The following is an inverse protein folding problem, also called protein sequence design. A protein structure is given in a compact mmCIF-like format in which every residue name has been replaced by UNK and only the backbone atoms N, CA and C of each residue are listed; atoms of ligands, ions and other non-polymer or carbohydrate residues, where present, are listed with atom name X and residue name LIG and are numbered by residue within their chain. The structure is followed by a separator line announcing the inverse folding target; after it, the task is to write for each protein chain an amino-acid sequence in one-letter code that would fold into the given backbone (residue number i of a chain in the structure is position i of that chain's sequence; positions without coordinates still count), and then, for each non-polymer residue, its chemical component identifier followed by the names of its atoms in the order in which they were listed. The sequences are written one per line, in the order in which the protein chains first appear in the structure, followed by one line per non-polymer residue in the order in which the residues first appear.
data_IF_276597782449
#
_entry.id   IF_276597782449
#
_cell.length_a   1.000
_cell.length_b   1.000
_cell.length_c   1.000
_cell.angle_alpha   90.00
_cell.angle_beta   90.00
_cell.angle_gamma   90.00
#
_symmetry.space_group_name_H-M   'P 1'
#
loop_
_entity.id
_entity.type
_entity.pdbx_description
1 polymer ?
#
# COMPACT_ATOMS: atom_id res chain seq x y z
N UNK A 1 -6.84 75.89 36.60
CA UNK A 1 -5.84 75.34 37.57
C UNK A 1 -6.47 74.62 38.62
N UNK A 2 -6.97 73.66 39.52
CA UNK A 2 -6.73 72.41 39.00
C UNK A 2 -8.09 71.57 38.78
N UNK A 3 -7.51 70.51 38.06
CA UNK A 3 -8.45 69.40 37.97
C UNK A 3 -8.21 67.94 38.75
N UNK A 4 -9.22 67.55 39.92
CA UNK A 4 -8.86 66.47 39.96
C UNK A 4 -9.88 65.38 39.93
N UNK A 5 -9.67 64.36 39.18
CA UNK A 5 -10.05 62.99 39.54
C UNK A 5 -11.78 62.81 39.76
N UNK A 6 -12.10 61.95 38.21
CA UNK A 6 -13.22 60.18 38.52
C UNK A 6 -12.67 59.55 37.61
N UNK A 7 -12.05 58.52 37.76
CA UNK A 7 -11.85 57.21 37.19
C UNK A 7 -13.27 56.71 36.66
N UNK A 8 -13.16 56.53 35.47
CA UNK A 8 -14.02 55.50 35.02
C UNK A 8 -12.78 54.71 33.64
N UNK A 9 -12.89 53.04 34.17
CA UNK A 9 -11.87 52.75 33.56
C UNK A 9 -11.83 52.31 32.04
N UNK A 10 -11.24 52.95 31.07
CA UNK A 10 -10.67 52.41 29.87
C UNK A 10 -10.91 51.07 29.56
N UNK A 11 -11.32 50.55 28.11
CA UNK A 11 -11.90 49.27 27.59
C UNK A 11 -10.13 48.36 27.24
N UNK A 12 -9.96 48.25 27.68
CA UNK A 12 -8.55 47.20 27.47
C UNK A 12 -9.04 46.01 26.78
N UNK A 13 -8.33 46.47 25.55
CA UNK A 13 -8.26 45.42 24.47
C UNK A 13 -8.03 43.86 24.62
N UNK A 14 -8.60 43.56 24.50
CA UNK A 14 -8.43 41.63 24.07
C UNK A 14 -7.82 41.78 22.93
N UNK A 15 -6.24 41.47 23.70
CA UNK A 15 -5.23 41.35 22.77
C UNK A 15 -4.56 39.99 22.82
N UNK A 16 -5.29 38.63 23.42
CA UNK A 16 -4.64 37.66 23.35
C UNK A 16 -4.23 36.95 21.78
N UNK A 17 -3.23 37.83 21.55
CA UNK A 17 -2.03 36.33 20.94
C UNK A 17 -1.87 34.99 21.59
N UNK A 18 -2.66 34.13 21.20
CA UNK A 18 -2.45 32.74 21.57
C UNK A 18 -1.65 32.37 20.00
N UNK A 19 -0.23 32.47 21.61
CA UNK A 19 0.82 31.49 20.17
C UNK A 19 0.45 30.03 20.13
N UNK A 20 0.41 29.57 18.78
CA UNK A 20 -0.19 27.81 18.30
C UNK A 20 0.54 27.10 19.12
N UNK A 21 -0.04 26.47 20.08
CA UNK A 21 0.24 25.26 20.95
C UNK A 21 1.43 24.86 20.17
N UNK A 22 2.82 24.83 20.58
CA UNK A 22 3.43 23.88 19.70
C UNK A 22 3.68 22.76 19.05
N UNK A 23 2.81 21.35 19.69
CA UNK A 23 2.19 20.20 19.20
C UNK A 23 1.35 20.56 17.65
N UNK A 24 0.54 21.55 17.73
CA UNK A 24 -0.18 21.84 17.07
C UNK A 24 0.46 22.72 15.84
N UNK A 25 1.39 23.25 15.99
CA UNK A 25 2.45 23.78 14.74
C UNK A 25 3.16 22.88 14.59
N UNK A 26 3.89 21.52 15.15
CA UNK A 26 4.69 20.51 14.63
C UNK A 26 3.45 19.73 13.95
N UNK A 27 2.67 19.46 14.45
CA UNK A 27 1.45 18.68 13.76
C UNK A 27 1.06 19.21 12.15
N UNK A 28 0.83 20.38 12.11
CA UNK A 28 0.61 21.66 10.66
C UNK A 28 1.86 20.94 9.98
N UNK A 29 3.08 20.72 10.39
CA UNK A 29 4.18 20.70 9.77
C UNK A 29 4.37 19.18 9.18
N UNK A 30 3.72 17.95 9.78
CA UNK A 30 3.50 17.04 9.31
C UNK A 30 2.44 16.53 8.43
N UNK A 31 1.38 17.61 8.52
CA UNK A 31 0.17 17.58 7.55
C UNK A 31 0.55 18.07 6.24
N UNK A 32 1.19 19.02 6.11
CA UNK A 32 1.47 19.97 4.85
C UNK A 32 2.66 19.30 4.42
N UNK A 33 2.99 18.77 3.83
CA UNK A 33 4.42 18.42 3.18
C UNK A 33 4.28 18.99 1.75
N UNK A 34 2.62 18.69 1.06
CA UNK A 34 2.26 18.33 -0.27
C UNK A 34 1.48 20.24 -0.38
N UNK A 35 2.65 21.06 0.71
CA UNK A 35 2.42 22.48 0.29
C UNK A 35 3.84 22.94 -0.14
N UNK A 36 5.07 22.85 0.83
CA UNK A 36 6.17 23.21 0.64
C UNK A 36 6.75 22.39 -0.70
N UNK A 37 6.20 21.02 -1.19
CA UNK A 37 6.55 20.34 -2.14
C UNK A 37 6.04 21.07 -3.19
N UNK A 38 4.68 21.41 -3.38
CA UNK A 38 4.04 22.78 -4.30
C UNK A 38 4.69 23.97 -4.58
N UNK A 39 5.03 24.65 -3.69
CA UNK A 39 5.72 25.78 -3.58
C UNK A 39 7.32 25.88 -4.41
N UNK A 40 8.22 24.49 -3.68
CA UNK A 40 9.70 24.22 -4.31
C UNK A 40 9.83 23.78 -5.38
N UNK A 41 8.93 22.18 -5.43
CA UNK A 41 8.93 21.52 -6.94
C UNK A 41 7.96 21.44 -8.08
N UNK A 42 7.08 22.32 -8.39
CA UNK A 42 5.67 22.35 -9.30
C UNK A 42 5.75 21.47 -9.66
N UNK A 43 6.97 21.56 -10.65
CA UNK A 43 6.57 19.95 -11.80
C UNK A 43 6.61 18.53 -11.52
N UNK A 44 7.23 18.02 -10.17
CA UNK A 44 7.04 17.16 -9.79
C UNK A 44 5.65 16.92 -8.70
N UNK A 45 5.18 18.02 -8.21
CA UNK A 45 3.92 17.91 -7.37
C UNK A 45 2.84 17.36 -8.66
N UNK A 46 2.83 18.18 -9.89
CA UNK A 46 1.76 17.84 -10.68
C UNK A 46 1.92 16.59 -11.07
N UNK A 47 3.68 16.24 -11.40
CA UNK A 47 3.64 14.50 -12.12
C UNK A 47 3.03 13.68 -11.07
N UNK A 48 3.42 13.78 -9.62
CA UNK A 48 2.80 12.90 -8.45
C UNK A 48 0.98 13.39 -8.00
N UNK A 49 0.93 14.36 -8.65
CA UNK A 49 -0.73 14.14 -8.63
C UNK A 49 -1.52 13.39 -9.57
N UNK A 50 -0.63 13.52 -10.86
CA UNK A 50 -1.67 12.65 -12.36
C UNK A 50 -1.16 11.28 -12.02
N UNK A 51 0.07 10.79 -11.50
CA UNK A 51 0.32 9.27 -11.05
C UNK A 51 -0.58 9.13 -10.04
N UNK A 52 -1.03 10.08 -8.79
CA UNK A 52 -1.58 9.39 -7.89
C UNK A 52 -3.04 9.02 -8.43
N UNK A 53 -4.12 10.02 -9.11
CA UNK A 53 -4.83 9.93 -9.72
C UNK A 53 -5.38 8.40 -10.52
N UNK A 54 -4.04 8.21 -11.43
CA UNK A 54 -4.09 6.80 -12.13
C UNK A 54 -3.89 5.43 -11.14
N UNK A 55 -3.01 5.89 -9.83
CA UNK A 55 -3.22 4.71 -9.01
C UNK A 55 -4.61 4.53 -8.50
N UNK A 56 -5.34 5.51 -8.37
CA UNK A 56 -6.47 5.90 -7.65
C UNK A 56 -7.90 5.03 -8.67
N UNK A 57 -7.92 5.25 -10.42
CA UNK A 57 -8.64 4.71 -10.73
C UNK A 57 -8.75 3.44 -11.23
N UNK A 58 -7.06 2.87 -11.32
CA UNK A 58 -6.73 1.94 -11.84
C UNK A 58 -7.08 0.42 -10.49
N UNK A 59 -6.70 1.02 -9.64
CA UNK A 59 -6.59 0.10 -8.11
C UNK A 59 -7.90 0.23 -7.98
N UNK A 60 -8.85 0.81 -7.68
CA UNK A 60 -10.35 0.84 -7.67
C UNK A 60 -10.74 -0.24 -8.70
N UNK A 61 -11.04 -0.06 -9.97
CA UNK A 61 -11.30 -0.43 -10.76
C UNK A 61 -10.64 -2.24 -10.61
N UNK A 62 -9.45 -2.95 -10.38
CA UNK A 62 -9.35 -3.52 -10.31
C UNK A 62 -9.42 -4.54 -9.16
N UNK A 63 -9.20 -3.91 -8.11
CA UNK A 63 -9.89 -3.86 -6.92
C UNK A 63 -11.23 -4.90 -6.17
N UNK A 64 -12.08 -3.56 -6.75
CA UNK A 64 -13.52 -4.24 -6.94
C UNK A 64 -13.68 -4.95 -7.57
N UNK A 65 -13.19 -5.24 -8.88
CA UNK A 65 -13.12 -6.68 -9.82
C UNK A 65 -12.97 -7.92 -8.97
N UNK A 66 -11.76 -7.22 -8.22
CA UNK A 66 -10.95 -8.61 -7.66
C UNK A 66 -11.94 -8.76 -6.80
N UNK A 67 -12.53 -8.22 -5.66
CA UNK A 67 -13.31 -8.36 -4.42
C UNK A 67 -14.50 -8.98 -4.98
N UNK A 68 -15.63 -8.47 -6.51
CA UNK A 68 -16.21 -9.40 -6.50
C UNK A 68 -16.20 -10.97 -7.11
N UNK A 69 -15.07 -11.16 -7.81
CA UNK A 69 -14.89 -12.35 -7.87
C UNK A 69 -14.18 -13.53 -6.47
N UNK A 70 -13.63 -12.82 -6.04
CA UNK A 70 -12.91 -13.83 -4.60
C UNK A 70 -14.23 -13.95 -3.70
N UNK A 71 -15.16 -13.06 -3.78
CA UNK A 71 -16.41 -12.82 -2.90
C UNK A 71 -17.22 -13.63 -3.78
N UNK A 72 -17.84 -13.27 -4.91
CA UNK A 72 -18.91 -14.31 -5.25
C UNK A 72 -18.69 -15.56 -6.30
N UNK A 73 -17.77 -15.22 -7.31
CA UNK A 73 -17.25 -16.53 -8.12
C UNK A 73 -16.77 -17.73 -7.75
N UNK A 74 -15.70 -17.49 -6.52
CA UNK A 74 -14.85 -18.12 -5.74
C UNK A 74 -15.56 -19.10 -4.69
N UNK A 75 -16.25 -20.37 -5.33
CA UNK A 75 -16.55 -21.22 -4.25
C UNK A 75 -16.28 -21.69 -3.13
N UNK A 76 -15.35 -21.99 -2.93
CA UNK A 76 -14.42 -22.45 -2.47
C UNK A 76 -13.22 -21.69 -1.64
N UNK A 77 -13.73 -20.99 0.06
CA UNK A 77 -12.79 -20.13 0.73
C UNK A 77 -12.03 -20.58 1.68
N UNK A 78 -10.40 -20.79 0.50
CA UNK A 78 -9.82 -21.75 0.84
C UNK A 78 -8.54 -20.35 1.99
N UNK A 79 -8.00 -20.41 2.75
CA UNK A 79 -6.75 -20.03 3.62
C UNK A 79 -6.33 -18.79 2.74
N UNK A 80 -5.53 -18.70 1.72
CA UNK A 80 -5.02 -17.78 0.75
C UNK A 80 -6.43 -16.87 0.32
N UNK A 81 -7.35 -17.62 -0.06
CA UNK A 81 -8.35 -16.96 -0.22
C UNK A 81 -8.99 -15.71 0.53
N UNK A 82 -8.88 -15.90 1.50
CA UNK A 82 -9.30 -15.07 2.96
C UNK A 82 -7.98 -14.00 2.78
N UNK A 83 -6.82 -14.53 2.87
CA UNK A 83 -5.76 -13.24 3.08
C UNK A 83 -5.72 -12.28 1.93
N UNK A 84 -6.20 -12.98 1.02
CA UNK A 84 -6.20 -12.26 -0.22
C UNK A 84 -7.44 -11.09 -0.18
N UNK A 85 -8.55 -11.90 0.05
CA UNK A 85 -9.52 -10.52 0.23
C UNK A 85 -9.59 -9.34 1.46
N UNK A 86 -8.66 -10.01 2.27
CA UNK A 86 -8.74 -8.75 3.28
C UNK A 86 -7.54 -7.53 2.61
N UNK A 87 -6.59 -8.37 2.17
CA UNK A 87 -5.24 -7.08 1.07
C UNK A 87 -6.64 -6.54 -0.53
N UNK A 88 -7.28 -7.01 -1.19
CA UNK A 88 -8.19 -6.07 -1.73
C UNK A 88 -8.76 -5.05 -0.60
N UNK A 89 -9.29 -5.42 0.24
CA UNK A 89 -10.11 -4.79 1.44
C UNK A 89 -9.10 -3.14 1.73
N UNK A 90 -7.88 -4.03 1.67
CA UNK A 90 -7.18 -2.53 2.27
C UNK A 90 -6.66 -2.13 0.70
N UNK A 91 -6.60 -2.57 0.13
CA UNK A 91 -5.96 -1.90 -1.47
C UNK A 91 -6.85 -0.78 -1.84
N UNK A 92 -8.27 -0.99 -1.29
CA UNK A 92 -8.96 -0.45 -1.80
C UNK A 92 -9.63 1.03 -0.60
N UNK A 93 -9.18 0.91 0.33
CA UNK A 93 -9.18 1.77 1.84
C UNK A 93 -8.14 3.07 1.11
N UNK A 94 -7.14 2.19 0.77
CA UNK A 94 -6.04 3.44 0.22
C UNK A 94 -6.50 4.02 -1.04
N UNK A 95 -6.72 2.98 -1.93
CA UNK A 95 -7.68 3.71 -2.92
C UNK A 95 -8.91 4.94 -3.19
N UNK A 96 -9.34 4.72 -2.21
CA UNK A 96 -10.17 5.81 -1.66
C UNK A 96 -9.84 6.94 -0.86
N UNK A 97 -8.53 6.83 -0.01
CA UNK A 97 -8.02 7.78 0.33
C UNK A 97 -7.17 8.43 -0.33
N UNK A 98 -6.55 8.28 -1.85
CA UNK A 98 -5.80 9.15 -2.38
C UNK A 98 -6.62 10.39 -3.03
N UNK A 99 -7.84 10.26 -3.30
CA UNK A 99 -9.32 11.56 -3.61
C UNK A 99 -8.90 12.40 -2.45
N UNK A 100 -9.02 12.33 -1.26
CA UNK A 100 -8.98 13.44 0.06
C UNK A 100 -7.55 14.04 0.03
N UNK A 101 -6.10 13.44 -0.58
CA UNK A 101 -4.86 14.02 -0.60
C UNK A 101 -5.54 15.31 -1.66
N UNK A 102 -5.61 15.07 -2.82
CA UNK A 102 -6.07 15.40 -4.33
C UNK A 102 -7.14 17.11 -3.81
N UNK A 103 -8.22 16.29 -3.11
CA UNK A 103 -9.08 17.60 -2.30
C UNK A 103 -8.50 18.13 -1.05
N UNK A 104 -7.83 18.05 -0.48
CA UNK A 104 -7.26 18.38 0.54
C UNK A 104 -5.90 20.08 -0.04
N UNK A 105 -5.71 19.50 -0.78
CA UNK A 105 -4.90 20.50 -1.40
C UNK A 105 -5.50 21.60 -2.22
N UNK A 106 -6.63 21.61 -2.69
CA UNK A 106 -7.49 23.36 -2.96
C UNK A 106 -8.01 23.74 -2.07
N UNK A 107 -8.46 22.50 -1.20
CA UNK A 107 -8.96 23.50 0.08
C UNK A 107 -8.35 24.04 1.25
N UNK A 108 -7.25 24.87 0.45
CA UNK A 108 -6.59 25.35 1.43
C UNK A 108 -5.71 24.99 2.56
N UNK A 109 -6.13 23.16 2.61
CA UNK A 109 -6.10 22.63 4.12
C UNK A 109 -6.64 22.75 5.47
N UNK A 110 -7.67 23.50 5.39
CA UNK A 110 -8.36 23.40 6.60
C UNK A 110 -9.10 22.58 7.20
N UNK A 111 -9.46 20.93 6.70
CA UNK A 111 -9.95 20.11 7.51
C UNK A 111 -8.37 18.67 7.81
N UNK A 112 -7.81 19.48 8.77
CA UNK A 112 -7.41 18.38 9.59
C UNK A 112 -7.47 17.01 9.79
N UNK A 113 -8.88 16.74 10.18
CA UNK A 113 -9.40 15.52 10.44
C UNK A 113 -9.37 14.73 8.82
N UNK A 114 -9.40 15.08 8.04
CA UNK A 114 -9.21 14.45 5.78
C UNK A 114 -7.91 14.20 6.11
N UNK A 115 -6.92 14.50 6.24
CA UNK A 115 -5.54 14.23 6.32
C UNK A 115 -4.88 13.20 7.44
N UNK A 116 -5.56 13.29 8.32
CA UNK A 116 -5.25 12.48 9.30
C UNK A 116 -5.48 11.38 8.99
N UNK A 117 -7.21 11.06 8.07
CA UNK A 117 -7.91 9.90 7.97
C UNK A 117 -6.62 9.92 6.50
N UNK A 118 -6.71 10.60 5.69
CA UNK A 118 -5.81 10.32 4.79
C UNK A 118 -4.13 9.16 4.86
N UNK A 119 -3.64 9.82 5.91
CA UNK A 119 -2.14 9.48 6.47
C UNK A 119 -2.93 8.04 7.21
N UNK A 120 -3.52 8.13 8.24
CA UNK A 120 -3.98 6.95 8.79
C UNK A 120 -4.12 5.75 7.44
N UNK A 121 -4.84 5.77 7.01
CA UNK A 121 -5.48 4.94 5.69
C UNK A 121 -4.50 4.56 5.15
N UNK A 122 -3.56 5.21 4.70
CA UNK A 122 -2.43 5.01 4.20
C UNK A 122 -1.10 3.91 4.43
N UNK A 123 -1.19 3.95 5.86
CA UNK A 123 -0.25 3.21 6.84
C UNK A 123 -1.16 2.25 7.29
N UNK A 124 -1.94 1.89 7.73
CA UNK A 124 -2.50 0.66 7.63
C UNK A 124 -2.86 -0.33 6.82
N UNK A 125 -3.00 0.31 5.34
CA UNK A 125 -2.71 -0.02 4.12
C UNK A 125 -1.50 -0.96 4.01
N UNK A 126 -0.16 0.19 4.14
CA UNK A 126 1.03 -0.31 4.15
C UNK A 126 1.40 -1.17 5.07
N UNK A 127 1.33 -1.42 6.28
CA UNK A 127 1.20 -2.57 6.90
C UNK A 127 0.32 -3.83 7.31
N UNK A 128 -0.70 -3.67 6.60
CA UNK A 128 -1.44 -4.59 6.38
C UNK A 128 -1.07 -5.77 5.14
N UNK A 129 -0.98 -4.69 4.27
CA UNK A 129 -0.27 -5.45 2.84
C UNK A 129 0.91 -5.88 2.61
N UNK A 130 1.83 -5.42 3.78
CA UNK A 130 3.09 -6.05 3.99
C UNK A 130 2.86 -7.75 4.86
N UNK A 131 2.02 -8.02 5.39
CA UNK A 131 1.43 -9.01 6.27
C UNK A 131 0.49 -9.68 5.65
N UNK A 132 -0.45 -9.34 4.85
CA UNK A 132 -0.97 -10.31 4.30
C UNK A 132 -0.21 -10.87 2.93
N UNK A 133 0.63 -10.10 2.04
CA UNK A 133 1.26 -10.45 1.62
C UNK A 133 2.25 -12.06 1.91
N UNK A 134 2.64 -11.40 3.54
CA UNK A 134 3.49 -12.57 3.90
C UNK A 134 3.03 -14.01 3.85
N UNK A 135 1.74 -13.56 4.86
CA UNK A 135 0.69 -14.62 5.28
C UNK A 135 0.28 -15.34 3.52
N UNK A 136 0.02 -14.75 2.50
CA UNK A 136 0.10 -15.75 1.52
C UNK A 136 1.30 -16.25 0.93
N UNK A 137 2.85 -15.87 1.07
CA UNK A 137 3.59 -16.75 0.40
C UNK A 137 4.15 -17.73 1.56
N UNK A 138 3.46 -17.38 3.32
CA UNK A 138 3.59 -18.52 3.93
C UNK A 138 2.53 -20.16 3.49
N UNK A 139 1.18 -19.43 3.51
CA UNK A 139 0.63 -20.41 3.37
C UNK A 139 0.84 -21.47 1.66
N UNK A 140 1.12 -20.36 0.83
CA UNK A 140 1.71 -21.00 -0.55
C UNK A 140 2.88 -21.88 0.15
N UNK A 141 3.98 -21.38 0.44
CA UNK A 141 4.96 -22.88 1.27
C UNK A 141 4.16 -24.08 2.04
N UNK A 142 3.51 -23.40 2.77
CA UNK A 142 2.97 -24.60 3.83
C UNK A 142 1.65 -25.49 3.11
N UNK A 143 1.20 -25.30 1.85
CA UNK A 143 0.77 -25.60 0.68
C UNK A 143 1.21 -26.66 -0.32
N UNK A 144 2.43 -26.49 -0.60
CA UNK A 144 3.99 -26.88 -1.00
C UNK A 144 4.63 -28.19 -0.69
N UNK A 145 5.02 -27.80 0.29
CA UNK A 145 6.51 -28.19 1.07
C UNK A 145 5.95 -28.92 2.14
N UNK A 146 4.94 -28.36 2.90
CA UNK A 146 4.39 -29.13 4.26
C UNK A 146 3.09 -29.84 4.57
N UNK A 147 2.23 -29.94 3.21
CA UNK A 147 1.27 -30.07 2.69
C UNK A 147 0.42 -31.23 4.50
N UNK A 148 1.58 -32.09 5.10
CA UNK A 148 0.80 -33.03 5.86
C UNK A 148 0.62 -32.30 7.72
N UNK A 149 1.86 -31.71 7.79
CA UNK A 149 1.90 -30.81 8.91
C UNK A 149 1.00 -29.81 8.76
N UNK A 150 1.09 -29.17 7.66
CA UNK A 150 0.52 -28.14 7.74
C UNK A 150 -1.06 -27.90 7.95
N UNK A 151 -1.85 -29.35 7.63
CA UNK A 151 -3.47 -29.64 7.11
C UNK A 151 -4.33 -28.99 8.96
N UNK A 152 -3.69 -29.12 9.41
CA UNK A 152 -4.65 -28.38 11.05
C UNK A 152 -4.30 -27.03 10.91
N UNK A 153 -3.27 -26.13 10.59
CA UNK A 153 -3.30 -24.83 10.45
C UNK A 153 -3.68 -24.26 9.54
N UNK A 154 -3.99 -25.27 8.25
CA UNK A 154 -4.41 -24.67 6.94
C UNK A 154 -5.85 -24.34 7.29
N UNK A 155 -6.77 -24.11 8.12
CA UNK A 155 -8.30 -23.97 7.68
C UNK A 155 -8.92 -22.57 8.22
N UNK A 156 -10.00 -21.69 7.71
CA UNK A 156 -10.32 -20.92 7.13
C UNK A 156 -10.85 -20.18 8.95
N UNK A 157 -11.06 -20.69 10.03
CA UNK A 157 -11.27 -20.12 10.80
C UNK A 157 -10.10 -19.49 11.37
N UNK A 158 -8.97 -20.39 11.31
CA UNK A 158 -7.48 -19.39 11.81
C UNK A 158 -7.11 -18.53 10.66
N UNK A 159 -7.43 -18.81 9.31
CA UNK A 159 -6.76 -17.67 8.43
C UNK A 159 -7.59 -16.29 9.37
N UNK A 160 -9.04 -16.58 9.39
CA UNK A 160 -9.52 -15.11 9.83
C UNK A 160 -9.13 -14.71 11.21
N UNK A 161 -9.06 -15.49 12.12
CA UNK A 161 -8.20 -15.05 13.48
C UNK A 161 -6.81 -14.47 13.33
N UNK A 162 -6.28 -14.36 12.28
CA UNK A 162 -5.17 -14.04 11.87
C UNK A 162 -5.28 -12.77 11.43
N UNK A 163 -6.09 -12.66 10.07
CA UNK A 163 -6.64 -11.43 9.48
C UNK A 163 -7.12 -10.45 10.52
N UNK A 164 -7.96 -10.77 11.70
CA UNK A 164 -8.22 -10.18 12.87
C UNK A 164 -7.23 -9.58 13.61
N UNK A 165 -6.27 -10.38 14.10
CA UNK A 165 -5.09 -9.97 14.08
C UNK A 165 -4.29 -9.08 14.02
N UNK A 166 -3.73 -9.09 12.48
CA UNK A 166 -3.35 -8.18 11.39
C UNK A 166 -3.67 -6.64 11.47
N UNK A 167 -4.99 -6.81 11.07
CA UNK A 167 -5.54 -5.83 11.49
C UNK A 167 -5.63 -4.83 12.44
N UNK A 168 -6.03 -5.46 13.78
CA UNK A 168 -6.13 -4.97 15.37
C UNK A 168 -4.02 -4.51 15.14
N UNK A 169 -3.09 -5.23 15.31
CA UNK A 169 -1.81 -5.00 14.99
C UNK A 169 -1.57 -3.72 14.01
N UNK A 170 -1.69 -3.56 13.10
CA UNK A 170 -1.50 -2.73 11.79
C UNK A 170 -2.27 -1.49 12.30
N UNK A 171 -3.29 -1.28 13.01
CA UNK A 171 -4.33 -0.48 13.68
C UNK A 171 -3.10 0.47 14.60
N UNK A 172 -3.02 -0.26 15.59
CA UNK A 172 -2.29 -0.36 16.60
C UNK A 172 -1.13 0.31 16.53
N UNK A 173 -0.77 -0.19 15.52
CA UNK A 173 1.14 0.42 15.37
C UNK A 173 0.96 1.97 14.16
N UNK A 174 0.79 1.95 13.61
CA UNK A 174 -0.21 3.53 13.01
C UNK A 174 -0.53 4.17 13.69
N UNK A 175 -1.53 4.08 14.70
CA UNK A 175 -1.89 5.18 15.43
C UNK A 175 -0.68 5.26 16.74
N UNK A 176 0.36 4.49 16.99
CA UNK A 176 1.26 4.45 18.16
C UNK A 176 2.23 5.39 17.43
N UNK A 177 2.77 5.38 16.03
CA UNK A 177 3.68 6.01 14.89
C UNK A 177 2.89 7.49 14.79
N UNK A 178 1.82 7.78 14.60
CA UNK A 178 0.97 8.96 14.36
C UNK A 178 0.94 9.98 15.97
N UNK A 179 0.90 9.29 16.95
CA UNK A 179 0.93 9.63 17.99
C UNK A 179 2.37 10.56 18.36
N UNK A 180 3.30 9.40 18.25
CA UNK A 180 4.67 9.29 18.90
C UNK A 180 5.33 10.78 17.91
N UNK A 181 4.81 10.79 16.37
CA UNK A 181 4.79 11.61 15.50
C UNK A 181 4.62 13.25 16.11
N UNK A 182 3.56 13.06 16.45
CA UNK A 182 3.02 14.38 17.20
C UNK A 182 3.41 14.92 18.55
N UNK A 183 3.31 14.07 19.15
CA UNK A 183 3.42 14.20 20.72
C UNK A 183 5.72 14.74 20.89
N UNK A 184 6.23 13.73 20.07
CA UNK A 184 7.67 13.48 20.92
C UNK A 184 8.79 13.72 19.71
N UNK A 185 9.01 14.54 18.93
CA UNK A 185 9.90 14.84 17.49
C UNK A 185 10.99 14.31 17.39
N UNK A 186 11.51 14.69 18.89
CA UNK A 186 13.31 14.33 19.16
C UNK A 186 13.38 13.33 19.66
N UNK A 187 12.90 12.71 20.87
CA UNK A 187 13.14 11.79 21.65
C UNK A 187 13.20 10.54 21.41
N UNK A 188 12.53 10.04 20.31
CA UNK A 188 12.12 8.93 20.04
C UNK A 188 11.87 7.65 18.63
N UNK A 189 12.98 9.05 17.81
CA UNK A 189 13.47 8.24 16.37
C UNK A 189 13.64 6.79 16.40
N UNK A 190 14.64 6.56 17.51
CA UNK A 190 15.39 4.95 17.38
C UNK A 190 14.20 3.94 17.59
N UNK A 191 13.06 4.42 18.62
CA UNK A 191 12.10 3.46 18.57
C UNK A 191 10.78 3.12 17.42
N UNK A 192 10.54 4.42 16.75
CA UNK A 192 9.82 4.33 15.87
C UNK A 192 10.64 3.30 14.78
N UNK A 193 12.19 3.41 14.36
CA UNK A 193 12.82 2.97 13.47
C UNK A 193 13.16 1.27 13.93
N UNK A 194 13.55 0.52 15.34
CA UNK A 194 13.20 -0.28 15.66
C UNK A 194 11.60 -1.28 15.11
N UNK A 195 11.04 -0.18 15.50
CA UNK A 195 9.41 -0.95 15.44
C UNK A 195 8.89 -1.36 13.51
N UNK A 196 9.85 0.07 12.86
CA UNK A 196 9.73 -0.10 11.52
C UNK A 196 10.53 -1.15 10.53
N UNK A 197 11.94 -0.95 11.13
CA UNK A 197 12.76 -2.30 11.11
C UNK A 197 12.16 -4.00 10.93
N UNK A 198 11.30 -3.81 12.42
CA UNK A 198 10.77 -5.60 12.69
C UNK A 198 9.62 -5.10 12.23
N UNK A 199 8.90 -4.20 11.21
CA UNK A 199 7.45 -4.67 10.59
C UNK A 199 7.75 -4.64 9.00
N UNK A 200 9.19 -4.09 8.85
CA UNK A 200 9.65 -4.79 7.43
C UNK A 200 10.56 -5.54 7.06
N UNK A 201 11.67 -5.48 7.80
CA UNK A 201 12.84 -6.43 7.27
C UNK A 201 12.19 -7.88 7.54
N UNK A 202 11.96 -8.45 8.89
CA UNK A 202 11.34 -9.36 9.57
C UNK A 202 10.31 -10.17 8.11
N UNK A 203 9.17 -9.21 8.04
CA UNK A 203 8.68 -9.82 6.68
C UNK A 203 9.18 -10.14 5.44
N UNK A 204 10.33 -9.33 4.80
CA UNK A 204 11.30 -9.79 3.83
C UNK A 204 12.25 -10.67 4.23
N UNK A 205 12.81 -10.75 5.30
CA UNK A 205 13.51 -11.75 5.81
C UNK A 205 12.58 -13.10 5.39
N UNK A 206 11.35 -13.22 5.44
CA UNK A 206 10.36 -14.06 5.75
C UNK A 206 10.38 -14.68 4.37
N UNK A 207 9.96 -13.76 3.82
CA UNK A 207 9.66 -13.90 2.41
C UNK A 207 10.63 -14.87 1.21
N UNK A 208 11.88 -13.95 1.64
CA UNK A 208 13.09 -14.56 1.33
C UNK A 208 13.20 -15.67 1.36
N UNK A 209 13.48 -16.34 2.78
CA UNK A 209 13.55 -17.59 3.37
C UNK A 209 12.71 -18.32 2.42
N UNK A 210 11.25 -18.56 2.63
CA UNK A 210 10.45 -19.06 1.88
C UNK A 210 10.12 -18.81 0.61
N UNK A 211 10.56 -18.33 -0.26
CA UNK A 211 10.72 -18.05 -1.74
C UNK A 211 12.30 -19.28 -1.83
N UNK A 212 13.51 -19.13 -0.78
CA UNK A 212 14.59 -19.94 -1.55
C UNK A 212 13.98 -21.12 -0.74
N UNK A 213 13.52 -21.73 -0.01
CA UNK A 213 12.87 -23.27 0.60
C UNK A 213 12.02 -23.72 -0.46
N UNK A 214 11.02 -22.78 -0.86
CA UNK A 214 10.22 -23.46 -1.93
C UNK A 214 10.78 -23.79 -3.59
N UNK A 215 12.33 -23.07 -3.88
CA UNK A 215 12.97 -23.09 -4.83
C UNK A 215 13.70 -24.29 -5.06
N UNK A 216 14.22 -24.56 -3.46
CA UNK A 216 15.16 -25.50 -2.87
C UNK A 216 14.21 -27.02 -3.15
N UNK A 217 13.21 -27.03 -2.60
CA UNK A 217 12.01 -28.01 -2.51
C UNK A 217 11.86 -28.54 -4.14
N UNK A 218 11.49 -27.44 -5.29
CA UNK A 218 11.10 -27.59 -6.17
C UNK A 218 12.27 -28.43 -7.10
N UNK A 219 13.58 -28.52 -6.77
CA UNK A 219 14.77 -28.77 -7.21
C UNK A 219 14.73 -30.68 -6.89
N UNK A 220 13.72 -30.96 -6.15
CA UNK A 220 13.46 -32.23 -5.80
C UNK A 220 12.97 -33.10 -6.08
N UNK A 221 13.48 -34.06 -6.80
CA UNK A 221 12.13 -35.11 -7.51
C UNK A 221 10.88 -35.64 -6.60
N UNK A 222 11.25 -35.68 -4.97
CA UNK A 222 9.72 -36.04 -4.67
C UNK A 222 8.74 -35.50 -4.59
N UNK A 223 9.14 -33.72 -5.03
CA UNK A 223 7.76 -33.51 -5.21
C UNK A 223 7.37 -33.29 -6.77
N UNK A 224 7.68 -33.96 -7.38
CA UNK A 224 7.46 -34.38 -8.79
C UNK A 224 5.59 -34.92 -8.81
N UNK A 225 5.54 -35.03 -7.46
CA UNK A 225 3.71 -35.78 -7.79
C UNK A 225 2.94 -34.51 -7.80
N UNK A 226 3.05 -33.61 -7.41
CA UNK A 226 2.19 -32.49 -7.49
C UNK A 226 2.24 -32.00 -9.15
N UNK A 227 1.39 -31.20 -9.52
CA UNK A 227 1.48 -30.81 -10.95
C UNK A 227 2.20 -29.35 -11.13
N UNK A 228 3.06 -29.68 -12.53
CA UNK A 228 3.95 -28.72 -12.65
C UNK A 228 3.40 -27.38 -12.89
N UNK A 229 2.63 -27.83 -13.54
CA UNK A 229 1.04 -25.75 -13.43
C UNK A 229 1.58 -25.45 -11.86
N UNK A 230 1.04 -25.87 -10.87
CA UNK A 230 0.73 -25.89 -9.20
C UNK A 230 1.83 -25.03 -8.79
N UNK A 231 2.52 -25.96 -9.25
CA UNK A 231 4.35 -25.27 -8.30
C UNK A 231 4.54 -24.27 -9.18
N UNK A 232 4.67 -24.14 -11.09
CA UNK A 232 4.76 -22.53 -11.13
C UNK A 232 3.87 -21.70 -10.94
N UNK A 233 3.02 -21.67 -10.65
CA UNK A 233 2.17 -20.57 -10.39
C UNK A 233 2.29 -20.05 -8.68
N UNK A 234 2.65 -20.72 -7.84
CA UNK A 234 3.89 -20.61 -6.48
C UNK A 234 4.80 -19.58 -6.91
N UNK A 235 5.94 -19.89 -8.04
CA UNK A 235 7.11 -19.44 -7.45
C UNK A 235 6.62 -18.27 -8.43
N UNK A 236 5.92 -18.03 -9.50
CA UNK A 236 5.57 -16.83 -9.80
C UNK A 236 4.88 -16.02 -9.43
N UNK A 237 3.89 -16.35 -7.98
CA UNK A 237 3.45 -15.69 -7.02
C UNK A 237 4.74 -14.72 -6.28
N UNK A 238 5.39 -16.08 -5.73
CA UNK A 238 6.58 -15.45 -4.74
C UNK A 238 7.43 -14.49 -5.36
N UNK A 239 7.70 -14.88 -6.79
CA UNK A 239 8.75 -13.20 -7.50
C UNK A 239 7.81 -12.27 -7.73
N UNK A 240 6.43 -12.13 -7.77
CA UNK A 240 5.80 -11.23 -8.05
C UNK A 240 5.34 -10.23 -6.98
N UNK A 241 5.64 -11.33 -5.48
CA UNK A 241 5.24 -10.20 -4.58
C UNK A 241 6.85 -9.74 -3.94
N UNK A 242 7.75 -10.61 -4.46
CA UNK A 242 9.49 -10.01 -3.91
C UNK A 242 9.63 -8.76 -4.51
N UNK A 243 9.22 -8.49 -6.13
CA UNK A 243 8.98 -7.75 -7.17
C UNK A 243 7.71 -6.73 -6.40
N UNK A 244 6.81 -6.54 -5.63
CA UNK A 244 6.05 -5.65 -5.42
C UNK A 244 7.08 -5.54 -3.51
N UNK A 245 7.14 -5.72 -3.49
CA UNK A 245 7.98 -5.34 -1.89
C UNK A 245 9.63 -4.50 -2.67
N UNK A 246 9.69 -4.94 -3.22
CA UNK A 246 11.28 -4.04 -4.10
C UNK A 246 10.85 -2.86 -4.82
N UNK A 247 9.83 -2.78 -5.26
CA UNK A 247 9.30 -1.42 -5.85
C UNK A 247 8.40 -0.71 -4.83
N UNK A 248 7.82 -1.27 -4.20
CA UNK A 248 6.75 -0.51 -3.28
C UNK A 248 6.86 0.07 -2.00
N UNK A 249 7.62 -0.78 -1.17
CA UNK A 249 7.66 -0.77 -0.08
C UNK A 249 9.09 -0.44 0.64
N UNK A 250 9.72 -1.12 -0.63
CA UNK A 250 11.66 -0.83 -0.25
C UNK A 250 11.90 0.75 0.26
N UNK A 251 11.44 1.77 -1.20
CA UNK A 251 12.15 2.80 -1.10
C UNK A 251 12.20 3.90 0.27
N UNK A 252 10.41 3.24 0.70
CA UNK A 252 10.33 4.11 2.15
C UNK A 252 10.95 3.73 3.02
N UNK A 253 11.10 2.59 3.49
CA UNK A 253 11.88 2.02 4.29
C UNK A 253 13.26 2.46 4.58
N UNK A 254 13.65 2.22 3.01
CA UNK A 254 15.23 2.62 2.46
C UNK A 254 15.47 4.11 3.40
N UNK A 255 14.61 5.05 2.59
CA UNK A 255 14.55 6.45 3.21
C UNK A 255 14.79 7.00 4.88
N UNK A 256 13.58 5.73 5.44
CA UNK A 256 13.64 6.01 7.30
C UNK A 256 14.88 5.60 8.02
N UNK A 257 15.61 4.79 7.08
CA UNK A 257 17.23 3.91 8.16
C UNK A 257 17.74 5.04 7.49
N UNK A 258 17.87 5.81 6.37
CA UNK A 258 19.04 6.47 5.67
C UNK A 258 18.82 8.10 6.87
N UNK A 259 17.64 8.53 7.07
CA UNK A 259 17.34 9.85 7.90
C UNK A 259 18.10 9.36 9.36
N UNK A 260 18.05 8.13 10.11
CA UNK A 260 18.04 7.60 11.21
C UNK A 260 19.66 7.52 11.21
N UNK A 261 20.42 7.10 10.26
CA UNK A 261 21.88 7.05 9.94
C UNK A 261 22.72 8.59 10.20
N UNK A 262 21.79 9.63 9.13
CA UNK A 262 22.62 10.82 8.98
C UNK A 262 20.96 11.44 9.37
N UNK A 263 21.19 12.19 10.24
CA UNK A 263 20.04 13.35 10.56
C UNK A 263 19.93 14.53 9.72
N UNK A 264 21.17 14.67 9.47
CA UNK A 264 21.83 15.83 8.79
C UNK A 264 21.80 15.84 7.26
N UNK A 265 20.67 14.94 6.81
CA UNK A 265 20.45 15.16 5.05
C UNK A 265 19.60 16.35 5.09
N UNK A 266 19.72 16.97 4.00
CA UNK A 266 19.05 17.94 3.37
C UNK A 266 17.29 18.26 3.42
N UNK A 267 17.28 19.24 3.93
CA UNK A 267 15.55 18.74 3.82
C UNK A 267 14.58 18.66 2.59
N UNK A 268 15.29 19.10 1.82
CA UNK A 268 14.34 19.19 0.14
C UNK A 268 14.56 18.02 -0.46
N UNK A 269 15.91 17.04 -0.29
CA UNK A 269 16.17 16.20 -0.71
C UNK A 269 15.37 14.80 -0.05
N UNK A 270 15.24 14.80 1.29
CA UNK A 270 14.29 14.09 2.33
C UNK A 270 13.15 14.19 2.02
N UNK A 271 12.40 15.72 1.70
CA UNK A 271 10.99 16.09 0.96
C UNK A 271 10.81 15.05 -0.10
N UNK A 272 11.61 15.33 -1.72
CA UNK A 272 11.27 14.89 -2.49
C UNK A 272 11.32 12.96 -1.99
N UNK A 273 12.38 12.76 -1.44
CA UNK A 273 12.39 11.42 -1.88
C UNK A 273 11.12 10.71 -0.68
N UNK A 274 10.38 11.16 0.32
CA UNK A 274 9.32 11.14 0.66
C UNK A 274 8.47 11.04 -0.27
N UNK A 275 7.57 11.98 -1.02
CA UNK A 275 6.98 11.82 -1.36
C UNK A 275 6.62 11.26 -2.93
N UNK A 276 8.13 10.72 -3.37
CA UNK A 276 8.29 9.96 -4.40
C UNK A 276 8.08 8.17 -3.73
N UNK A 277 8.35 7.94 -2.82
CA UNK A 277 8.31 6.62 -1.76
C UNK A 277 7.14 6.64 -1.45
N UNK A 278 6.24 7.45 -0.92
CA UNK A 278 5.15 7.12 -0.58
C UNK A 278 3.99 7.01 -1.67
N UNK A 279 4.37 7.29 -2.87
CA UNK A 279 3.70 7.04 -4.29
C UNK A 279 3.89 6.37 -4.60
N UNK A 280 5.22 5.27 -4.76
CA UNK A 280 5.44 4.11 -4.95
C UNK A 280 5.02 3.14 -4.32
N UNK A 281 4.90 3.41 -2.78
CA UNK A 281 3.99 2.14 -1.88
C UNK A 281 2.62 2.27 -2.10
N UNK A 282 1.90 3.52 -2.78
CA UNK A 282 0.50 3.40 -3.11
C UNK A 282 0.11 2.79 -4.35
N UNK A 283 1.36 2.65 -5.18
CA UNK A 283 1.32 1.80 -6.21
C UNK A 283 1.13 0.26 -6.28
N UNK A 284 1.39 -0.17 -5.00
CA UNK A 284 1.45 -1.72 -4.75
C UNK A 284 -0.28 -2.12 -4.57
N UNK A 285 -0.95 -1.21 -4.42
CA UNK A 285 -2.34 -1.28 -4.98
C UNK A 285 -3.00 -1.55 -6.39
N UNK A 286 -1.94 -1.18 -7.21
CA UNK A 286 -2.00 -1.27 -8.46
C UNK A 286 -1.17 -2.93 -8.72
N UNK A 287 -0.52 -3.16 -8.11
CA UNK A 287 0.34 -4.30 -8.61
C UNK A 287 -0.21 -5.18 -7.99
N UNK A 288 -0.86 -5.05 -6.76
CA UNK A 288 -1.46 -6.94 -6.34
C UNK A 288 -2.90 -7.47 -6.95
N UNK A 289 -3.15 -6.96 -7.26
CA UNK A 289 -3.93 -7.69 -8.75
C UNK A 289 -2.83 -8.78 -9.54
N UNK A 290 -1.55 -8.71 -9.76
CA UNK A 290 -0.91 -9.65 -10.46
C UNK A 290 -0.89 -10.59 -9.53
N UNK A 291 -0.95 -10.46 -8.22
CA UNK A 291 -0.23 -11.74 -6.82
C UNK A 291 -1.82 -12.26 -7.10
N UNK A 292 -3.30 -11.84 -7.58
CA UNK A 292 -4.18 -12.45 -7.62
C UNK A 292 -4.71 -13.04 -8.62
N UNK A 293 -4.34 -13.21 -9.64
CA UNK A 293 -3.88 -13.97 -11.14
C UNK A 293 -3.54 -15.25 -10.03
N UNK A 294 -2.34 -15.52 -9.53
CA UNK A 294 -1.77 -16.80 -8.85
C UNK A 294 -2.66 -17.44 -8.23
N UNK A 295 -3.47 -16.76 -7.34
CA UNK A 295 -4.07 -17.18 -6.35
C UNK A 295 -5.29 -17.75 -6.46
N UNK A 296 -6.48 -17.37 -7.68
CA UNK A 296 -7.21 -18.62 -7.87
C UNK A 296 -7.24 -18.44 -9.69
N UNK A 297 -8.01 -19.53 -10.07
CA UNK A 297 -8.56 -19.60 -11.43
C UNK A 297 -9.04 -19.05 -12.44
N UNK A 298 -10.14 -18.23 -11.34
CA UNK A 298 -11.53 -17.50 -11.47
C UNK A 298 -11.37 -16.08 -11.81
N UNK A 299 -10.30 -15.54 -11.06
CA UNK A 299 -9.51 -14.18 -11.30
C UNK A 299 -8.79 -14.30 -12.62
N UNK A 300 -7.92 -15.35 -12.55
CA UNK A 300 -7.06 -15.30 -13.89
C UNK A 300 -7.44 -15.32 -14.69
N UNK A 301 -8.68 -16.03 -14.84
CA UNK A 301 -9.30 -16.33 -16.21
C UNK A 301 -10.30 -14.95 -16.63
N UNK A 302 -10.64 -14.32 -15.56
CA UNK A 302 -11.58 -12.70 -15.71
C UNK A 302 -10.75 -11.82 -16.22
N UNK A 303 -9.27 -12.05 -15.87
CA UNK A 303 -8.14 -11.10 -16.36
C UNK A 303 -7.91 -11.08 -17.82
N UNK A 304 -7.30 -12.60 -18.16
CA UNK A 304 -7.02 -12.56 -19.67
C UNK A 304 -8.42 -12.51 -20.27
N UNK A 305 -9.72 -12.36 -19.74
CA UNK A 305 -10.76 -12.33 -20.99
C UNK A 305 -10.71 -10.50 -21.14
N UNK A 306 -10.76 -10.04 -20.33
CA UNK A 306 -10.57 -8.69 -20.37
C UNK A 306 -9.27 -8.40 -21.35
N UNK A 307 -8.65 -8.83 -21.16
CA UNK A 307 -7.01 -8.21 -21.95
C UNK A 307 -7.43 -9.37 -23.31
N UNK A 308 -7.78 -10.11 -23.70
CA UNK A 308 -8.29 -10.87 -25.18
C UNK A 308 -8.79 -9.82 -25.98
N UNK A 309 -10.01 -9.17 -24.93
CA UNK A 309 -10.49 -8.47 -25.57
C UNK A 309 -10.32 -6.85 -26.05
N UNK A 310 -9.35 -6.62 -25.34
CA UNK A 310 -9.14 -5.45 -25.48
C UNK A 310 -7.70 -5.51 -26.56
N UNK A 311 -6.83 -6.39 -27.05
CA UNK A 311 -6.63 -7.06 -28.56
C UNK A 311 -8.11 -6.94 -29.46
N UNK A 312 -8.11 -6.10 -30.50
CA UNK A 312 -8.80 -6.12 -31.25
C UNK A 312 -8.60 -7.21 -32.19
N UNK A 313 -9.83 -7.73 -32.81
CA UNK A 313 -10.01 -8.91 -34.13
C UNK A 313 -9.23 -8.42 -35.21
N UNK A 314 -8.28 -8.24 -34.87
CA UNK A 314 -7.20 -7.62 -36.17
C UNK A 314 -6.72 -8.99 -37.16
N UNK A 315 -6.66 -9.81 -36.61
CA UNK A 315 -7.06 -11.42 -37.57
C UNK A 315 -8.02 -11.24 -38.08
N UNK A 316 -9.10 -10.89 -38.27
CA UNK A 316 -10.34 -11.05 -39.23
C UNK A 316 -10.34 -10.13 -40.58
N UNK A 317 -9.78 -8.89 -40.94
CA UNK A 317 -9.66 -8.14 -41.50
C UNK A 317 -8.73 -8.61 -42.76
N UNK A 318 -7.25 -8.99 -42.13
CA UNK A 318 -6.42 -9.80 -43.13
C UNK A 318 -7.05 -11.11 -43.87
N UNK A 319 -8.03 -11.89 -43.51
CA UNK A 319 -8.65 -13.15 -44.10
C UNK A 319 -9.40 -12.56 -44.98
N UNK A 320 -10.48 -11.52 -45.07
CA UNK A 320 -11.24 -10.51 -45.92
C UNK A 320 -10.42 -10.17 -47.01
N UNK A 321 -9.79 -9.38 -46.90
CA UNK A 321 -8.46 -8.42 -48.14
C UNK A 321 -7.88 -10.06 -48.93
N UNK A 322 -7.62 -10.71 -48.01
CA UNK A 322 -6.16 -11.77 -49.44
C UNK A 322 -7.54 -12.95 -50.10
N UNK A 323 -9.12 -13.00 -49.71
CA UNK A 323 -9.69 -13.49 -51.03
C UNK A 323 -10.25 -12.55 -51.84
N UNK A 324 -9.91 -11.42 -51.84
CA UNK A 324 -10.60 -10.63 -52.99
C UNK A 324 -9.29 -10.36 -53.98
N UNK A 325 -8.36 -10.85 -53.00
CA UNK A 325 -7.35 -10.51 -54.83
C UNK A 325 -7.08 -11.67 -55.45
N UNK A 326 -7.39 -13.18 -54.83
CA UNK A 326 -7.32 -14.37 -55.53
C UNK A 326 -8.73 -14.36 -56.39
N UNK A 327 -9.19 -13.19 -57.31
CA UNK A 327 -10.47 -13.69 -57.72
C UNK A 327 -10.61 -12.77 -59.20
N UNK A 328 -9.63 -11.74 -59.41
CA UNK A 328 -9.10 -10.96 -60.45
C UNK A 328 -7.71 -10.59 -60.63
N UNK A 329 -6.37 -11.47 -61.38
CA UNK A 329 -6.02 -11.57 -62.03
C UNK A 329 -5.68 -12.84 -62.67
#
# INVERSE_FOLDING_TARGET
MPTSSTQLPALDSMNSTQQPNSSIYLFSKFIHPDKELYTEFYSLWIALMIVNAIIFLVGVVLNSLALYVFCFRTKTKTTSVIYTINLIVTDLLVGFSLPVRIIMFYSAGDCLNCSLVHIFGYFVNMYCSILFLTCICVDRYLAIVQVEASRKWRNPACAKGICVFIWIFATVVTFSILTMAIQFAECCLSKILVLMVCEYFFPLIIIIFFTTRIMCALSKPSLMHQSRERRMRAVQLLITVLIIFMICFTPFHVRQVAISINPGMPHDVSLLVYHVTVTLSSLNSCMDPIVYCFVTNNFQSTMKNIFRKTEPEQTSADILGMNKNSKGS
#
